data_IF_116949653554
#
_entry.id   IF_116949653554
#
_cell.length_a   1.000
_cell.length_b   1.000
_cell.length_c   1.000
_cell.angle_alpha   90.00
_cell.angle_beta   90.00
_cell.angle_gamma   90.00
#
_symmetry.space_group_name_H-M   'P 1'
#
loop_
_entity.id
_entity.type
_entity.pdbx_description
1 polymer ?
#
# COMPACT_ATOMS: atom_id res chain seq x y z
N UNK A 1 -1.06 5.55 8.66
CA UNK A 1 -1.11 4.77 9.66
C UNK A 1 -0.39 3.60 9.18
N UNK A 2 0.67 2.75 10.55
CA UNK A 2 1.58 1.81 10.54
C UNK A 2 0.40 0.50 10.42
N UNK A 3 0.23 -0.04 9.52
CA UNK A 3 -0.37 -2.03 10.04
C UNK A 3 1.04 -2.78 9.13
N UNK A 4 0.53 -3.69 9.95
CA UNK A 4 1.30 -5.06 9.67
C UNK A 4 0.34 -6.44 9.50
N UNK A 5 0.61 -7.03 8.06
CA UNK A 5 0.59 -7.90 7.30
C UNK A 5 1.47 -9.09 7.51
N UNK A 6 1.13 -9.77 8.28
CA UNK A 6 1.93 -11.65 8.40
C UNK A 6 1.30 -12.20 7.72
N UNK A 7 2.25 -13.20 7.02
CA UNK A 7 1.82 -14.63 5.97
C UNK A 7 2.59 -15.36 5.80
N UNK A 8 2.08 -16.03 5.48
CA UNK A 8 2.94 -18.04 5.49
C UNK A 8 3.34 -17.71 3.68
N UNK A 9 4.70 -18.19 3.52
CA UNK A 9 5.01 -18.52 2.35
C UNK A 9 6.11 -19.63 1.95
N UNK A 10 5.84 -20.82 0.73
CA UNK A 10 6.90 -21.73 0.96
C UNK A 10 8.37 -21.12 0.50
N UNK A 11 9.50 -21.29 0.64
CA UNK A 11 10.63 -20.62 -0.48
C UNK A 11 11.04 -22.32 -1.16
N UNK A 12 11.69 -21.52 -2.40
CA UNK A 12 12.10 -22.26 -3.57
C UNK A 12 12.66 -23.58 -3.27
N UNK A 13 13.47 -24.05 -2.47
CA UNK A 13 13.45 -25.12 -1.03
C UNK A 13 12.55 -25.88 -0.41
N UNK A 14 10.98 -25.51 -0.63
CA UNK A 14 10.45 -26.37 0.24
C UNK A 14 9.40 -25.82 0.87
N UNK A 15 11.02 -25.09 1.90
CA UNK A 15 10.59 -24.46 3.39
C UNK A 15 9.43 -23.55 3.58
N UNK A 16 8.79 -23.84 4.51
CA UNK A 16 7.13 -22.91 5.10
C UNK A 16 8.09 -21.79 5.99
N UNK A 17 7.98 -20.44 5.61
CA UNK A 17 8.50 -19.56 6.26
C UNK A 17 7.58 -18.10 6.65
N UNK A 18 7.47 -17.94 7.76
CA UNK A 18 6.56 -16.72 8.02
C UNK A 18 7.12 -15.48 7.95
N UNK A 19 6.61 -14.34 7.39
CA UNK A 19 6.66 -12.97 6.55
C UNK A 19 5.83 -12.64 7.15
N UNK A 20 6.24 -11.19 8.09
CA UNK A 20 6.08 -10.12 8.16
C UNK A 20 5.87 -8.48 7.98
N UNK A 21 5.18 -7.89 6.91
CA UNK A 21 5.43 -7.10 6.01
C UNK A 21 4.69 -5.76 6.70
N UNK A 22 5.57 -4.39 7.09
CA UNK A 22 4.95 -2.90 7.38
C UNK A 22 4.27 -2.76 6.24
N UNK A 23 3.11 -2.19 6.37
CA UNK A 23 2.26 -1.75 4.91
C UNK A 23 1.30 -0.25 5.64
N UNK A 24 2.09 0.42 5.13
CA UNK A 24 1.81 1.93 5.25
C UNK A 24 0.41 2.22 4.64
N UNK A 25 -0.70 2.54 5.38
CA UNK A 25 -1.74 3.55 4.28
C UNK A 25 -1.30 4.68 4.32
N UNK A 26 -1.78 5.57 2.99
CA UNK A 26 -1.14 6.66 3.13
C UNK A 26 -2.91 7.73 2.65
N UNK A 27 -2.83 8.48 3.12
CA UNK A 27 -4.02 9.47 3.11
C UNK A 27 -3.81 10.20 1.63
N UNK A 28 -2.85 10.53 0.92
CA UNK A 28 -2.74 11.33 0.14
C UNK A 28 -2.69 10.61 -1.65
N UNK A 29 -3.33 9.44 -1.57
CA UNK A 29 -3.64 9.21 -2.56
C UNK A 29 -4.89 9.70 -3.30
N UNK A 30 -4.51 10.10 -4.74
CA UNK A 30 -5.57 11.07 -5.39
C UNK A 30 -6.41 10.23 -6.38
N UNK A 31 -7.68 10.12 -6.13
CA UNK A 31 -8.65 9.36 -7.13
C UNK A 31 -8.34 9.26 -8.82
N UNK A 32 -7.59 10.59 -9.23
CA UNK A 32 -7.46 11.11 -10.68
C UNK A 32 -8.75 11.43 -11.38
N UNK A 33 -9.95 11.91 -11.12
CA UNK A 33 -10.95 12.21 -11.51
C UNK A 33 -10.69 13.99 -11.33
N UNK A 34 -10.79 14.86 -12.52
CA UNK A 34 -10.39 16.33 -12.71
C UNK A 34 -11.19 16.99 -12.19
N UNK A 35 -12.46 16.30 -12.41
CA UNK A 35 -14.16 17.13 -11.38
C UNK A 35 -13.44 16.78 -9.93
N UNK A 36 -13.03 15.92 -9.20
CA UNK A 36 -12.86 15.85 -7.65
C UNK A 36 -12.21 17.01 -7.24
N UNK A 37 -13.64 17.37 -6.03
CA UNK A 37 -13.21 18.65 -4.90
C UNK A 37 -12.94 18.32 -4.11
N UNK A 38 -12.36 17.13 -3.75
CA UNK A 38 -12.20 16.87 -2.26
C UNK A 38 -10.25 16.28 -2.44
N UNK A 39 -9.74 15.95 -3.85
CA UNK A 39 -9.17 15.73 -4.00
C UNK A 39 -8.18 17.26 -4.21
N UNK A 40 -6.43 17.28 -3.40
CA UNK A 40 -5.82 18.43 -4.06
C UNK A 40 -5.25 18.04 -5.22
N UNK A 41 -5.25 18.59 -6.23
CA UNK A 41 -4.42 18.51 -7.93
C UNK A 41 -3.48 19.24 -7.75
N UNK A 42 -2.84 19.83 -7.27
CA UNK A 42 -1.77 21.03 -6.97
C UNK A 42 -0.69 20.08 -6.66
N UNK A 43 -0.49 19.16 -5.81
CA UNK A 43 0.49 18.04 -5.19
C UNK A 43 0.45 16.74 -6.21
N UNK A 44 -0.66 16.92 -6.96
CA UNK A 44 -0.63 15.27 -7.73
C UNK A 44 0.54 15.65 -8.62
N UNK A 45 1.62 14.42 -8.79
CA UNK A 45 1.98 14.32 -9.88
C UNK A 45 1.64 14.05 -11.30
N UNK A 46 0.86 14.98 -12.16
CA UNK A 46 1.09 14.69 -14.12
C UNK A 46 1.56 14.87 -14.25
#
# INVERSE_FOLDING_TARGET
MLQNKSFVRKTKQGRVMKVVREHYLRDDIYCGALMCQTCDLSTARV
#
